data_IF_684221676475
#
_entry.id   IF_684221676475
#
_cell.length_a   1.000
_cell.length_b   1.000
_cell.length_c   1.000
_cell.angle_alpha   90.00
_cell.angle_beta   90.00
_cell.angle_gamma   90.00
#
_symmetry.space_group_name_H-M   'P 1'
#
loop_
_entity.id
_entity.type
_entity.pdbx_description
1 polymer ?
#
# COMPACT_ATOMS: atom_id res chain seq x y z
N UNK A 1 -6.28 4.63 -19.95
CA UNK A 1 -7.41 4.36 -18.74
C UNK A 1 -6.62 5.26 -18.18
N UNK A 2 -7.61 5.63 -17.16
CA UNK A 2 -7.90 6.73 -16.26
C UNK A 2 -7.90 5.98 -14.54
N UNK A 3 -6.45 7.25 -14.26
CA UNK A 3 -6.68 6.54 -12.85
C UNK A 3 -7.98 6.68 -12.10
N UNK A 4 -7.87 6.42 -10.39
CA UNK A 4 -8.80 6.36 -9.71
C UNK A 4 -9.33 8.44 -9.29
N UNK A 5 -8.73 8.53 -9.86
CA UNK A 5 -8.67 10.42 -9.25
C UNK A 5 -8.26 10.68 -8.46
N UNK A 6 -8.35 9.74 -7.02
CA UNK A 6 -8.43 10.25 -5.65
C UNK A 6 -6.37 9.34 -5.62
N UNK A 7 -5.55 10.29 -4.67
CA UNK A 7 -4.70 9.45 -4.10
C UNK A 7 -4.89 8.85 -2.79
N UNK A 8 -3.92 7.88 -2.27
CA UNK A 8 -3.99 7.37 -1.19
C UNK A 8 -2.80 7.50 -0.43
N UNK A 9 -2.70 8.07 0.90
CA UNK A 9 -1.91 8.43 2.07
C UNK A 9 -1.56 7.07 2.78
N UNK A 10 -0.50 6.14 2.38
CA UNK A 10 -0.08 5.37 2.73
C UNK A 10 1.51 5.38 3.49
N UNK A 11 1.63 3.92 4.55
CA UNK A 11 2.58 4.14 5.35
C UNK A 11 3.79 3.14 4.63
N UNK A 12 4.92 3.07 4.69
CA UNK A 12 5.36 2.47 4.01
C UNK A 12 6.55 1.08 5.73
N UNK A 13 5.99 -0.08 5.71
CA UNK A 13 5.87 -0.87 7.12
C UNK A 13 7.07 -1.92 6.58
N UNK A 14 7.59 -2.29 5.28
CA UNK A 14 8.48 -3.21 5.12
C UNK A 14 8.91 -2.62 3.66
N UNK A 15 10.34 -3.46 3.61
CA UNK A 15 10.88 -3.65 2.04
C UNK A 15 11.55 -4.94 1.42
N UNK A 16 11.57 -5.08 0.30
CA UNK A 16 12.48 -5.91 -0.23
C UNK A 16 13.97 -5.41 -0.53
N UNK A 17 15.45 -6.51 -0.62
CA UNK A 17 16.10 -5.66 -1.20
C UNK A 17 15.93 -5.63 -2.68
N UNK A 18 16.86 -4.62 -2.94
CA UNK A 18 16.94 -4.48 -4.49
C UNK A 18 17.92 -5.51 -5.37
N UNK A 19 18.19 -5.72 -6.35
CA UNK A 19 18.79 -6.42 -7.51
C UNK A 19 18.92 -5.78 -8.94
N UNK A 20 20.29 -6.29 -9.05
CA UNK A 20 20.96 -5.71 -10.28
C UNK A 20 21.38 -4.48 -9.94
N UNK A 21 21.02 -3.36 -10.80
CA UNK A 21 21.27 -2.14 -10.78
C UNK A 21 20.80 -0.97 -8.89
N UNK A 22 19.62 -1.80 -8.63
CA UNK A 22 19.30 -2.09 -7.35
C UNK A 22 19.62 -2.45 -6.17
N UNK A 23 20.87 -3.33 -6.39
CA UNK A 23 21.53 -3.68 -5.21
C UNK A 23 22.31 -2.32 -4.43
N UNK A 24 22.06 -2.76 -2.90
CA UNK A 24 22.15 -1.80 -2.29
C UNK A 24 21.17 -0.69 -1.30
N UNK A 25 19.98 -0.87 -2.44
CA UNK A 25 19.02 -0.48 -1.91
C UNK A 25 17.87 -1.00 -2.11
N UNK A 26 16.50 -0.25 -1.49
CA UNK A 26 15.39 -1.31 -1.26
C UNK A 26 14.81 -1.46 -2.64
N UNK A 27 14.45 -2.49 -3.31
CA UNK A 27 14.13 -3.08 -4.66
C UNK A 27 12.19 -2.00 -4.58
N UNK A 28 11.86 -2.59 -3.76
CA UNK A 28 10.46 -2.51 -4.30
C UNK A 28 9.86 -2.19 -2.01
N UNK A 29 8.79 -1.77 -2.00
CA UNK A 29 8.08 -1.60 -0.71
C UNK A 29 7.05 -1.87 -0.40
N UNK A 30 6.81 -2.75 1.09
CA UNK A 30 5.28 -2.92 1.44
C UNK A 30 4.71 -1.54 2.09
N UNK A 31 3.50 -1.34 1.33
CA UNK A 31 2.64 -0.15 1.65
C UNK A 31 1.54 -0.49 2.57
N UNK A 32 1.07 0.49 3.55
CA UNK A 32 -0.69 -0.29 4.11
C UNK A 32 -1.02 0.91 4.70
N UNK A 33 -2.45 0.82 4.32
CA UNK A 33 -3.44 1.86 5.09
C UNK A 33 -3.34 1.54 6.53
N UNK A 34 -4.36 2.56 6.76
CA UNK A 34 -4.48 2.54 8.81
C UNK A 34 -5.97 2.22 8.88
N UNK A 35 -6.45 0.70 10.08
CA UNK A 35 -7.21 0.86 10.53
C UNK A 35 -7.57 1.23 11.72
N UNK A 36 -8.02 2.63 11.67
CA UNK A 36 -8.05 3.52 13.07
C UNK A 36 -9.27 2.25 14.41
N UNK A 37 -10.16 1.57 14.05
CA UNK A 37 -10.95 1.15 14.85
C UNK A 37 -10.22 -0.16 15.27
N UNK A 38 -9.24 -0.45 14.92
CA UNK A 38 -8.43 -1.82 15.36
C UNK A 38 -7.16 -1.45 15.88
N UNK A 39 -6.69 -0.31 15.29
CA UNK A 39 -5.23 0.54 15.69
C UNK A 39 -4.45 -0.48 14.91
N UNK A 40 -4.44 -1.21 13.36
CA UNK A 40 -3.81 -1.64 12.52
C UNK A 40 -2.98 -1.43 11.21
N UNK A 41 -2.18 -2.27 10.66
CA UNK A 41 -1.63 -1.26 9.34
C UNK A 41 -2.11 -2.79 8.47
N UNK A 42 -2.42 -2.26 7.44
CA UNK A 42 -3.01 -3.11 6.94
C UNK A 42 -2.22 -3.28 5.31
N UNK A 43 -1.70 -4.45 5.04
CA UNK A 43 -1.17 -4.03 3.62
C UNK A 43 -2.01 -4.16 2.55
N UNK A 44 -1.88 -3.09 1.61
CA UNK A 44 -2.50 -2.92 0.43
C UNK A 44 -1.89 -3.16 -0.67
N UNK A 45 -0.43 -2.78 -0.69
CA UNK A 45 0.31 -2.98 -2.35
C UNK A 45 1.84 -3.32 -1.99
N UNK A 46 2.52 -3.51 -2.78
CA UNK A 46 3.44 -3.66 -3.28
C UNK A 46 4.59 -2.47 -4.11
N UNK A 47 5.00 -1.75 -3.89
CA UNK A 47 5.68 -0.63 -4.89
C UNK A 47 6.78 -0.48 -5.09
N UNK A 48 7.07 -1.10 -6.10
CA UNK A 48 8.91 -0.79 -6.77
C UNK A 48 9.10 -0.37 -8.39
N UNK A 49 8.17 0.32 -8.77
CA UNK A 49 8.23 1.10 -10.16
C UNK A 49 8.16 2.54 -10.03
N UNK A 50 8.75 2.88 -11.03
CA UNK A 50 8.18 4.86 -10.75
C UNK A 50 9.07 5.64 -10.05
N UNK A 51 9.78 5.08 -9.39
CA UNK A 51 11.06 5.82 -8.60
C UNK A 51 12.15 6.30 -9.58
N UNK A 52 12.72 7.37 -9.26
CA UNK A 52 13.79 7.40 -10.18
C UNK A 52 15.05 7.19 -9.35
N UNK A 53 16.19 7.07 -9.54
CA UNK A 53 17.48 6.62 -9.33
C UNK A 53 17.72 7.00 -7.61
N UNK A 54 17.31 8.93 -7.67
CA UNK A 54 17.05 9.60 -6.63
C UNK A 54 16.30 9.73 -5.85
N UNK A 55 14.94 9.01 -5.84
CA UNK A 55 14.09 8.77 -5.08
C UNK A 55 14.09 7.65 -4.38
N UNK A 56 14.44 6.86 -5.42
CA UNK A 56 15.38 5.35 -4.48
C UNK A 56 16.13 5.40 -3.62
N UNK A 57 16.98 6.38 -3.59
CA UNK A 57 18.04 6.19 -3.19
C UNK A 57 17.84 6.82 -1.47
N UNK A 58 16.70 8.24 -2.32
CA UNK A 58 16.55 8.93 -0.67
C UNK A 58 15.55 8.06 0.63
N UNK A 59 14.50 7.55 -0.27
CA UNK A 59 13.90 6.75 0.51
C UNK A 59 14.35 5.58 0.84
N UNK A 60 15.03 4.81 0.62
CA UNK A 60 15.68 3.69 1.02
C UNK A 60 17.00 4.58 2.63
N UNK A 61 17.11 5.37 1.90
CA UNK A 61 18.25 6.49 2.86
C UNK A 61 17.26 6.32 4.47
N UNK A 62 16.31 7.13 4.54
CA UNK A 62 15.47 7.41 4.97
C UNK A 62 15.63 6.75 6.19
N UNK A 63 14.54 5.42 5.43
CA UNK A 63 14.29 4.35 6.26
C UNK A 63 15.24 3.21 6.67
N UNK A 64 16.14 3.51 6.14
CA UNK A 64 17.40 2.51 7.40
C UNK A 64 17.11 2.96 8.45
N UNK A 65 16.74 3.70 9.21
CA UNK A 65 17.19 3.79 10.82
C UNK A 65 15.82 3.54 11.22
N UNK A 66 14.83 3.00 10.46
CA UNK A 66 13.66 3.20 11.07
C UNK A 66 13.48 1.14 11.04
N UNK A 67 14.43 0.55 10.49
CA UNK A 67 14.62 -0.67 10.61
C UNK A 67 14.31 -1.63 11.99
N UNK A 68 13.10 -2.55 12.08
CA UNK A 68 13.03 -3.12 13.45
C UNK A 68 13.39 -4.50 13.10
N UNK A 69 13.40 -5.46 14.42
CA UNK A 69 14.12 -6.67 13.94
C UNK A 69 12.66 -7.58 13.64
N UNK A 70 11.61 -7.36 13.49
CA UNK A 70 10.24 -8.52 13.64
C UNK A 70 9.03 -7.39 13.18
N UNK A 71 8.47 -7.82 12.10
CA UNK A 71 6.98 -6.92 12.21
C UNK A 71 6.36 -6.59 13.38
N UNK A 72 5.63 -5.66 13.24
CA UNK A 72 5.03 -5.36 14.65
C UNK A 72 3.79 -5.91 14.76
N UNK A 73 3.51 -6.11 16.19
CA UNK A 73 2.21 -7.36 16.09
C UNK A 73 1.24 -6.33 15.42
N UNK A 74 0.69 -5.04 15.59
CA UNK A 74 -0.37 -4.91 14.97
C UNK A 74 -0.02 -4.16 13.27
N UNK A 75 0.72 -5.27 12.72
CA UNK A 75 0.76 -5.07 11.12
C UNK A 75 0.13 -6.37 10.76
N UNK A 76 -0.87 -5.90 9.43
CA UNK A 76 -1.61 -7.26 9.26
C UNK A 76 -1.09 -7.01 7.94
N UNK A 77 -0.58 -8.64 6.88
CA UNK A 77 -0.40 -9.06 5.91
C UNK A 77 -0.54 -10.21 5.20
N UNK A 78 -0.45 -11.23 4.40
CA UNK A 78 -0.43 -12.06 3.59
C UNK A 78 0.73 -12.97 4.02
N UNK A 79 0.18 -14.14 4.53
CA UNK A 79 1.76 -15.42 4.95
C UNK A 79 2.87 -15.18 3.86
N UNK A 80 2.17 -15.19 3.04
CA UNK A 80 3.14 -15.49 1.40
C UNK A 80 4.34 -14.31 1.39
N UNK A 81 3.87 -12.81 1.78
CA UNK A 81 4.54 -11.54 2.10
C UNK A 81 5.72 -12.05 2.72
N UNK A 82 7.49 -11.98 2.42
CA UNK A 82 8.09 -12.41 2.87
C UNK A 82 9.41 -11.23 2.47
N UNK A 83 8.95 -10.05 3.38
CA UNK A 83 10.03 -8.67 3.37
C UNK A 83 11.23 -8.81 3.76
N UNK A 84 12.26 -8.59 3.25
CA UNK A 84 13.89 -8.22 4.00
C UNK A 84 13.92 -7.95 5.06
N UNK A 85 12.95 -6.73 5.32
CA UNK A 85 13.21 -6.03 6.59
C UNK A 85 11.75 -5.18 6.72
N UNK A 86 11.54 -5.03 7.95
CA UNK A 86 10.52 -3.96 9.04
C UNK A 86 10.76 -3.26 9.14
N UNK A 87 9.61 -1.95 9.22
CA UNK A 87 9.77 -0.73 9.45
C UNK A 87 9.21 -0.05 10.80
N UNK A 88 9.65 0.56 11.39
CA UNK A 88 8.61 1.16 12.64
C UNK A 88 7.67 2.59 11.68
N UNK A 89 6.55 2.73 12.17
CA UNK A 89 5.77 3.39 10.85
C UNK A 89 6.20 4.81 11.25
N UNK A 90 6.75 5.22 10.66
CA UNK A 90 7.26 7.10 10.43
C UNK A 90 6.79 7.90 9.25
N UNK A 91 6.68 7.11 7.88
CA UNK A 91 6.52 8.44 7.03
C UNK A 91 5.19 8.11 6.59
N UNK A 92 4.76 8.95 5.45
CA UNK A 92 3.47 8.84 4.58
C UNK A 92 3.40 9.01 3.30
N UNK A 93 3.15 8.03 2.38
CA UNK A 93 3.82 8.22 1.14
C UNK A 93 1.96 8.33 0.17
N UNK A 94 1.92 9.76 -0.43
CA UNK A 94 1.11 9.43 -1.39
C UNK A 94 1.29 9.17 -2.62
N UNK A 95 0.20 7.96 -3.26
CA UNK A 95 -0.21 7.15 -3.83
C UNK A 95 -1.47 7.12 -4.80
N UNK A 96 -0.87 7.11 -6.35
CA UNK A 96 -1.91 7.25 -7.01
C UNK A 96 -1.74 5.56 -7.32
N UNK A 97 -2.48 5.14 -8.10
CA UNK A 97 -2.99 3.58 -9.00
C UNK A 97 -3.84 3.84 -10.00
N UNK A 98 -3.92 2.83 -10.73
CA UNK A 98 -4.58 2.83 -11.76
C UNK A 98 -6.28 2.20 -11.44
N UNK A 99 -6.44 1.41 -10.82
CA UNK A 99 -7.54 1.32 -9.98
C UNK A 99 -7.55 0.26 -8.78
N UNK A 100 -8.35 -0.25 -8.00
CA UNK A 100 -8.37 -1.05 -6.68
C UNK A 100 -9.06 -2.90 -6.77
N UNK A 101 -8.29 -3.68 -6.86
CA UNK A 101 -8.64 -4.89 -7.00
C UNK A 101 -9.14 -5.40 -5.53
N UNK A 102 -9.64 -6.53 -5.85
CA UNK A 102 -9.76 -7.65 -4.45
C UNK A 102 -8.37 -8.90 -4.59
N UNK A 103 -8.01 -8.68 -3.55
CA UNK A 103 -6.80 -9.28 -3.50
C UNK A 103 -6.95 -10.63 -2.44
N UNK A 104 -6.41 -11.69 -2.45
CA UNK A 104 -5.97 -12.91 -1.64
C UNK A 104 -4.65 -12.28 -0.60
N UNK A 105 -3.65 -11.98 -1.04
CA UNK A 105 -2.73 -11.61 -0.53
C UNK A 105 -2.18 -10.51 0.65
N UNK A 106 -3.11 -8.89 0.02
CA UNK A 106 -3.21 -7.62 1.05
C UNK A 106 -4.27 -7.80 2.15
N UNK A 107 -4.08 -7.24 2.82
CA UNK A 107 -4.77 -7.36 4.13
C UNK A 107 -6.23 -6.18 4.38
N UNK A 108 -5.79 -5.47 3.40
CA UNK A 108 -6.68 -3.40 3.02
C UNK A 108 -7.84 -3.99 3.47
N UNK A 109 -8.72 -3.62 4.54
CA UNK A 109 -10.25 -3.78 3.84
C UNK A 109 -10.71 -4.87 4.35
N UNK A 110 -10.14 -5.87 4.76
CA UNK A 110 -10.61 -7.42 4.48
C UNK A 110 -11.75 -7.04 5.48
N UNK A 111 -12.83 -8.12 4.95
CA UNK A 111 -14.14 -8.20 5.48
C UNK A 111 -15.24 -7.13 5.21
N UNK A 112 -14.41 -6.00 4.69
CA UNK A 112 -15.74 -4.66 4.48
C UNK A 112 -16.10 -5.09 2.61
N UNK A 113 -15.14 -5.67 1.79
CA UNK A 113 -16.04 -5.96 0.46
C UNK A 113 -16.15 -7.37 -0.04
N UNK A 114 -15.17 -8.13 0.90
CA UNK A 114 -14.90 -9.55 0.60
C UNK A 114 -14.79 -10.06 2.29
N UNK A 115 -15.58 -11.03 2.28
CA UNK A 115 -15.48 -11.55 4.17
C UNK A 115 -13.81 -12.09 4.38
N UNK A 116 -12.85 -12.71 3.30
CA UNK A 116 -12.10 -12.93 3.44
C UNK A 116 -10.78 -12.29 2.64
N UNK A 117 -11.28 -11.58 1.91
CA UNK A 117 -9.59 -10.99 1.28
C UNK A 117 -9.63 -9.31 1.26
N UNK A 118 -8.72 -9.16 1.29
CA UNK A 118 -8.49 -7.38 1.19
C UNK A 118 -8.80 -6.83 -0.28
N UNK A 119 -8.32 -5.80 -0.19
CA UNK A 119 -8.22 -4.89 -1.60
C UNK A 119 -6.74 -4.41 -1.41
N UNK A 120 -6.29 -4.52 -2.99
CA UNK A 120 -4.93 -4.20 -3.25
C UNK A 120 -4.93 -3.28 -4.58
N UNK A 121 -3.89 -2.26 -3.91
CA UNK A 121 -3.30 -1.14 -5.77
C UNK A 121 -2.67 -1.52 -6.96
N UNK A 122 -3.74 -1.56 -7.97
CA UNK A 122 -2.62 -1.67 -9.26
C UNK A 122 -2.32 -0.86 -9.74
N UNK A 123 -0.97 -1.26 -10.52
CA UNK A 123 0.23 -0.43 -11.06
C UNK A 123 0.21 0.96 -9.84
N UNK A 124 0.67 0.93 -8.72
CA UNK A 124 1.06 1.60 -7.75
C UNK A 124 2.46 2.91 -8.05
N UNK A 125 1.77 3.88 -7.54
CA UNK A 125 3.22 4.72 -8.20
C UNK A 125 3.28 6.08 -6.78
N UNK A 126 4.58 6.60 -6.54
CA UNK A 126 5.11 7.41 -5.63
C UNK A 126 5.01 8.98 -6.26
N UNK A 127 3.62 9.85 -5.65
CA UNK A 127 3.59 10.75 -5.59
C UNK A 127 4.69 11.70 -5.26
N UNK A 128 4.59 11.71 -4.05
CA UNK A 128 5.02 12.39 -3.09
C UNK A 128 5.24 11.88 -1.30
N UNK A 129 6.21 12.43 -0.56
CA UNK A 129 5.66 12.10 0.85
C UNK A 129 5.03 13.19 1.34
N UNK A 130 4.61 13.06 2.40
CA UNK A 130 3.86 13.42 3.12
C UNK A 130 3.80 14.12 4.17
N UNK A 131 4.68 15.04 4.85
CA UNK A 131 5.39 15.27 6.10
C UNK A 131 4.84 15.79 6.96
N UNK A 132 3.22 16.34 6.69
CA UNK A 132 2.45 16.76 7.22
C UNK A 132 1.33 16.02 8.36
N UNK A 133 1.46 14.43 7.63
CA UNK A 133 0.72 13.49 8.68
C UNK A 133 1.50 12.63 8.88
N UNK A 134 1.00 12.43 10.09
CA UNK A 134 1.33 11.21 10.99
C UNK A 134 1.07 9.69 9.98
N UNK A 135 1.56 8.30 10.76
CA UNK A 135 1.00 7.25 10.25
C UNK A 135 -0.27 6.91 10.49
N UNK A 136 -0.50 7.37 11.54
CA UNK A 136 -2.33 7.60 11.90
C UNK A 136 -3.12 8.24 10.94
N UNK A 137 -2.68 9.37 10.56
CA UNK A 137 -3.34 10.03 9.80
C UNK A 137 -3.50 8.94 8.05
N UNK A 138 -2.76 7.88 7.59
CA UNK A 138 -3.33 7.86 6.73
C UNK A 138 -4.35 7.52 6.06
N UNK A 139 -4.52 6.99 5.04
CA UNK A 139 -6.03 7.00 4.48
C UNK A 139 -6.46 5.32 5.08
N UNK A 140 -7.67 5.57 5.53
CA UNK A 140 -8.47 4.33 6.42
C UNK A 140 -9.27 3.27 5.70
N UNK A 141 -9.24 2.21 6.62
CA UNK A 141 -9.47 1.02 5.96
C UNK A 141 -10.85 1.09 5.10
N UNK A 142 -11.95 2.15 5.83
CA UNK A 142 -13.16 2.51 5.46
C UNK A 142 -12.88 2.86 4.24
N UNK A 143 -12.49 3.78 4.16
CA UNK A 143 -11.81 4.78 2.87
C UNK A 143 -11.56 4.01 1.39
N UNK A 144 -10.71 3.09 1.52
CA UNK A 144 -10.29 2.66 0.96
C UNK A 144 -11.52 1.35 0.58
N UNK A 145 -12.51 0.64 1.82
CA UNK A 145 -13.94 0.20 0.57
C UNK A 145 -14.40 1.00 0.16
N UNK A 146 -14.60 2.51 0.38
CA UNK A 146 -15.43 2.81 -0.43
C UNK A 146 -15.04 3.84 -1.60
N UNK A 147 -13.63 3.86 -2.08
CA UNK A 147 -12.78 4.26 -3.17
C UNK A 147 -13.55 2.91 -3.97
N UNK A 148 -13.13 1.51 -3.49
CA UNK A 148 -13.55 0.35 -4.32
C UNK A 148 -14.90 0.34 -4.57
N UNK A 149 -15.73 0.82 -3.90
CA UNK A 149 -16.95 0.64 -4.28
C UNK A 149 -17.35 1.74 -4.91
N UNK A 150 -16.99 2.87 -5.28
CA UNK A 150 -17.04 3.63 -6.05
C UNK A 150 -16.45 3.54 -7.41
N UNK A 151 -15.51 2.94 -7.16
CA UNK A 151 -15.15 2.41 -8.85
C UNK A 151 -16.11 1.49 -9.25
N UNK A 152 -16.42 0.48 -8.45
CA UNK A 152 -17.20 -0.23 -8.92
C UNK A 152 -18.70 0.17 -9.46
N UNK A 153 -18.91 1.57 -8.64
CA UNK A 153 -20.67 2.11 -9.12
C UNK A 153 -20.32 3.17 -10.40
N UNK A 154 -18.61 3.41 -10.79
CA UNK A 154 -18.49 4.11 -11.90
C UNK A 154 -18.29 3.59 -13.11
N UNK A 155 -18.02 1.91 -13.02
CA UNK A 155 -17.95 1.28 -14.21
C UNK A 155 -18.96 -0.15 -14.11
N UNK A 156 -20.06 0.37 -14.53
CA UNK A 156 -21.26 -0.62 -14.35
C UNK A 156 -21.25 -1.13 -15.55
N UNK A 157 -20.73 -0.91 -17.04
CA UNK A 157 -20.23 -2.16 -17.67
C UNK A 157 -19.65 -3.16 -17.77
N UNK A 158 -18.26 -2.79 -16.60
CA UNK A 158 -17.89 -3.99 -16.25
C UNK A 158 -18.46 -5.02 -15.01
N UNK A 159 -19.52 -4.65 -14.44
CA UNK A 159 -20.60 -5.40 -14.04
C UNK A 159 -21.08 -6.12 -15.04
N UNK A 160 -21.64 -5.31 -15.71
CA UNK A 160 -22.85 -6.15 -16.60
C UNK A 160 -21.95 -7.63 -16.81
N UNK A 161 -20.92 -7.19 -17.63
CA UNK A 161 -20.08 -8.37 -18.35
C UNK A 161 -19.71 -9.69 -17.19
N UNK A 162 -19.78 -8.91 -15.97
CA UNK A 162 -19.58 -9.99 -15.23
C UNK A 162 -20.40 -10.80 -14.62
N UNK A 163 -21.02 -9.97 -14.69
CA UNK A 163 -22.33 -10.92 -14.09
C UNK A 163 -23.80 -11.39 -15.01
N UNK A 164 -23.43 -11.21 -15.97
CA UNK A 164 -24.59 -11.49 -17.50
C UNK A 164 -24.20 -12.75 -17.35
#
# INVERSE_FOLDING_TARGET
MESIGDSLDLVPIAAFHGRGKRTGFYGAFLLACYDSNNEEYQSICKIGTGFSEAMLEERSASLRSKVVPSPKSYYRYGENLKPDVWFEPCEVWEVKAADLTISPVHRAAVGEVDPLKGISLRFPRLLRVREDKSPEQATNSEQVADMYKAQKHNHPANDNEDND
#
